data_IF_476503586022
#
_entry.id   IF_476503586022
#
_cell.length_a   1.000
_cell.length_b   1.000
_cell.length_c   1.000
_cell.angle_alpha   90.00
_cell.angle_beta   90.00
_cell.angle_gamma   90.00
#
_symmetry.space_group_name_H-M   'P 1'
#
loop_
_entity.id
_entity.type
_entity.pdbx_description
1 polymer ?
#
# COMPACT_ATOMS: atom_id res chain seq x y z
N UNK A 1 22.66 40.64 1.07
CA UNK A 1 21.30 39.70 0.51
C UNK A 1 21.80 38.51 0.01
N UNK A 2 21.30 37.49 1.24
CA UNK A 2 21.40 36.27 0.69
C UNK A 2 19.77 35.43 0.90
N UNK A 3 20.04 35.12 -0.54
CA UNK A 3 18.64 34.37 -0.58
C UNK A 3 18.07 32.96 0.12
N UNK A 4 17.58 32.78 0.91
CA UNK A 4 17.67 31.75 1.80
C UNK A 4 16.35 31.00 1.16
N UNK A 5 16.52 30.68 0.17
CA UNK A 5 15.78 29.20 -0.61
C UNK A 5 16.04 28.07 0.43
N UNK A 6 15.43 28.20 1.60
CA UNK A 6 15.00 26.87 2.78
C UNK A 6 14.65 25.61 1.53
N UNK A 7 15.48 24.80 1.24
CA UNK A 7 14.77 23.74 0.18
C UNK A 7 14.17 23.05 1.05
N UNK A 8 12.93 22.73 1.19
CA UNK A 8 11.73 22.11 1.98
C UNK A 8 12.26 21.10 1.57
N UNK A 9 12.50 20.27 1.95
CA UNK A 9 12.57 18.44 1.46
C UNK A 9 11.22 18.32 2.30
N UNK A 10 10.32 18.28 1.24
CA UNK A 10 9.03 17.49 1.03
C UNK A 10 9.26 16.26 1.37
N UNK A 11 9.26 15.31 2.81
CA UNK A 11 9.47 14.29 3.10
C UNK A 11 7.75 13.93 2.59
N UNK A 12 8.20 12.55 2.02
CA UNK A 12 6.37 11.54 1.57
C UNK A 12 5.72 11.54 2.95
N UNK A 13 4.74 11.54 3.44
CA UNK A 13 4.13 11.30 4.27
C UNK A 13 3.28 9.99 4.26
N UNK A 14 3.66 9.62 5.58
CA UNK A 14 3.12 8.30 5.69
C UNK A 14 1.91 7.86 6.13
N UNK A 15 1.21 6.74 6.35
CA UNK A 15 -0.68 6.71 6.53
C UNK A 15 -0.10 6.28 8.04
N UNK A 16 -0.56 6.71 8.95
CA UNK A 16 -1.02 6.13 10.21
C UNK A 16 -1.53 4.38 10.37
N UNK A 17 -1.11 3.89 11.38
CA UNK A 17 -1.10 2.52 11.41
C UNK A 17 -2.60 1.78 11.09
N UNK A 18 -3.16 2.36 11.15
CA UNK A 18 -4.59 1.88 11.05
C UNK A 18 -5.27 2.30 9.31
N UNK A 19 -4.35 2.81 8.53
CA UNK A 19 -4.51 3.13 7.60
C UNK A 19 -4.11 1.95 6.58
N UNK A 20 -2.74 2.30 7.25
CA UNK A 20 -1.79 0.87 6.70
C UNK A 20 -2.23 -0.01 5.91
N UNK A 21 -3.51 -0.61 7.04
CA UNK A 21 -3.94 -1.83 6.58
C UNK A 21 -5.01 -1.42 5.28
N UNK A 22 -5.47 -0.45 5.30
CA UNK A 22 -6.44 -0.71 4.37
C UNK A 22 -5.69 -0.27 2.82
N UNK A 23 -4.33 0.30 3.11
CA UNK A 23 -3.94 0.51 1.58
C UNK A 23 -3.17 -1.20 1.70
N UNK A 24 -2.29 -1.86 2.82
CA UNK A 24 -2.08 -3.21 2.13
C UNK A 24 -3.88 -4.27 1.50
N UNK A 25 -4.78 -3.84 2.42
CA UNK A 25 -5.94 -4.71 1.62
C UNK A 25 -6.17 -4.30 -0.02
N UNK A 26 -6.35 -3.42 -0.38
CA UNK A 26 -5.80 -3.13 -1.70
C UNK A 26 -5.65 -3.53 -2.38
N UNK A 27 -4.06 -3.55 -1.89
CA UNK A 27 -2.80 -4.01 -2.62
C UNK A 27 -3.01 -6.08 -2.94
N UNK A 28 -3.35 -6.57 -1.76
CA UNK A 28 -3.37 -7.83 -1.71
C UNK A 28 -4.66 -8.47 -2.14
N UNK A 29 -5.43 -7.78 -2.36
CA UNK A 29 -6.90 -7.51 -3.68
C UNK A 29 -6.29 -7.68 -4.69
N UNK A 30 -5.22 -7.38 -5.40
CA UNK A 30 -4.96 -7.37 -6.52
C UNK A 30 -5.45 -5.92 -7.46
N UNK A 31 -6.07 -4.92 -6.83
CA UNK A 31 -6.50 -3.57 -6.88
C UNK A 31 -5.21 -2.79 -7.53
N UNK A 32 -5.10 -1.66 -8.45
CA UNK A 32 -4.32 -0.92 -8.07
C UNK A 32 -5.14 0.30 -7.06
N UNK A 33 -3.68 1.39 -6.49
CA UNK A 33 -4.46 2.56 -5.62
C UNK A 33 -5.42 3.59 -6.24
N UNK A 34 -6.53 3.46 -5.76
CA UNK A 34 -7.15 4.86 -6.27
C UNK A 34 -6.71 6.26 -6.21
N UNK A 35 -6.68 6.85 -7.30
CA UNK A 35 -6.08 7.94 -7.09
C UNK A 35 -7.48 8.57 -6.95
N UNK A 36 -7.14 9.62 -5.75
CA UNK A 36 -8.59 10.68 -5.52
C UNK A 36 -8.05 11.81 -5.98
N UNK A 37 -6.80 12.47 -5.74
CA UNK A 37 -6.20 13.76 -6.06
C UNK A 37 -5.36 13.56 -6.75
N UNK A 38 -5.35 13.63 -8.18
CA UNK A 38 -4.18 13.98 -9.39
C UNK A 38 -2.98 14.77 -8.56
N UNK A 39 -3.27 16.19 -8.42
CA UNK A 39 -2.68 16.60 -8.54
C UNK A 39 -2.00 16.75 -7.25
N UNK A 40 -3.00 16.48 -6.18
CA UNK A 40 -1.48 16.41 -5.02
C UNK A 40 -0.54 15.14 -5.17
N UNK A 41 -1.19 13.88 -5.41
CA UNK A 41 -0.61 12.40 -5.67
C UNK A 41 0.83 13.33 -6.77
N UNK A 42 0.65 14.00 -7.49
CA UNK A 42 1.90 14.52 -8.39
C UNK A 42 3.25 15.06 -7.89
N UNK A 43 2.27 15.93 -6.85
CA UNK A 43 3.69 17.77 -6.57
C UNK A 43 4.18 16.54 -4.98
N UNK A 44 3.40 15.34 -4.27
CA UNK A 44 3.84 15.22 -3.08
C UNK A 44 4.83 13.47 -3.45
N UNK A 45 6.07 13.95 -3.13
CA UNK A 45 7.16 12.70 -2.78
C UNK A 45 6.48 11.67 -2.35
N UNK A 46 6.47 10.33 -3.24
CA UNK A 46 6.46 8.80 -2.70
C UNK A 46 7.04 8.59 -1.40
N UNK A 47 6.34 7.66 -0.75
CA UNK A 47 6.91 6.69 0.40
C UNK A 47 7.12 5.58 0.29
N UNK A 48 7.92 5.32 -0.01
CA UNK A 48 7.94 3.89 -0.27
C UNK A 48 8.80 2.64 0.75
N UNK A 49 8.34 1.21 0.65
CA UNK A 49 9.43 0.26 1.77
C UNK A 49 9.67 -0.48 0.35
N UNK A 50 10.83 -1.14 0.71
CA UNK A 50 11.31 -2.74 -0.26
C UNK A 50 10.62 -3.58 0.46
N UNK A 51 9.91 -4.60 -0.41
CA UNK A 51 9.98 -6.07 -0.04
C UNK A 51 9.83 -6.74 -0.99
N UNK A 52 10.66 -7.89 -1.24
CA UNK A 52 10.98 -9.03 -2.03
C UNK A 52 11.80 -8.29 -3.05
N UNK A 53 12.31 -7.57 -3.30
CA UNK A 53 12.73 -6.49 -4.34
C UNK A 53 11.94 -5.28 -5.11
N UNK A 54 10.70 -5.29 -4.67
CA UNK A 54 9.90 -4.50 -5.20
C UNK A 54 9.85 -3.16 -4.46
N UNK A 55 9.20 -2.31 -5.10
CA UNK A 55 9.30 -0.66 -4.17
C UNK A 55 7.52 -0.74 -4.08
N UNK A 56 6.83 -1.25 -2.88
CA UNK A 56 6.14 -0.94 -2.29
C UNK A 56 5.54 1.09 -1.79
N UNK A 57 5.18 1.42 -2.89
CA UNK A 57 4.77 3.00 -2.90
C UNK A 57 3.12 3.56 -2.80
N UNK A 58 3.19 4.53 -1.52
CA UNK A 58 1.83 5.29 -1.28
C UNK A 58 2.41 6.70 -2.12
N UNK A 59 1.39 7.80 -2.58
CA UNK A 59 1.44 8.91 -2.50
C UNK A 59 0.04 9.43 -2.04
N UNK A 60 0.86 11.20 -1.42
CA UNK A 60 -0.98 11.62 -0.90
C UNK A 60 -1.68 11.92 -2.06
N UNK A 61 -2.94 11.61 -1.55
CA UNK A 61 -4.18 11.67 -2.49
C UNK A 61 -4.63 10.52 -3.51
N UNK A 62 -3.72 8.89 -3.05
CA UNK A 62 -3.69 8.10 -3.64
C UNK A 62 -4.04 6.65 -2.05
N UNK A 63 -4.96 6.03 -2.20
CA UNK A 63 -5.47 5.31 -1.54
C UNK A 63 -5.03 3.44 -2.03
N UNK A 64 -4.39 2.52 -1.30
CA UNK A 64 -3.71 1.69 -1.96
C UNK A 64 -2.24 1.83 -1.76
N UNK A 65 -1.62 0.65 -2.11
CA UNK A 65 -0.33 0.73 -2.83
C UNK A 65 -0.32 1.68 -4.24
N UNK A 66 0.74 1.75 -4.91
CA UNK A 66 0.75 2.07 -6.37
C UNK A 66 0.88 0.84 -7.04
N UNK A 67 0.92 0.83 -8.12
CA UNK A 67 1.32 -0.25 -9.18
C UNK A 67 2.66 0.23 -9.46
N UNK A 68 3.03 -0.33 -10.42
CA UNK A 68 4.74 0.45 -10.91
C UNK A 68 4.29 1.58 -11.91
N UNK A 69 3.39 1.10 -12.95
CA UNK A 69 2.72 2.22 -14.08
C UNK A 69 1.87 3.46 -13.17
N UNK A 70 1.76 3.30 -12.16
CA UNK A 70 1.33 4.20 -11.40
C UNK A 70 2.74 5.21 -10.64
N UNK A 71 3.68 4.41 -10.23
CA UNK A 71 4.50 4.91 -9.46
C UNK A 71 5.40 5.71 -10.44
N UNK A 72 5.51 5.44 -11.68
CA UNK A 72 6.13 6.34 -12.93
C UNK A 72 5.30 7.63 -13.24
N UNK A 73 4.22 7.51 -12.89
CA UNK A 73 3.06 8.44 -13.10
C UNK A 73 3.44 9.45 -11.65
N UNK A 74 2.94 8.94 -10.58
CA UNK A 74 2.93 9.55 -9.25
C UNK A 74 3.78 9.66 -8.45
N UNK A 75 5.04 8.94 -8.54
CA UNK A 75 5.83 9.69 -7.91
C UNK A 75 7.58 9.74 -8.39
N UNK A 76 6.82 10.86 -9.38
CA UNK A 76 7.59 12.02 -10.23
C UNK A 76 8.45 13.15 -9.47
N UNK A 77 7.55 13.66 -8.07
CA UNK A 77 8.39 14.18 -6.84
C UNK A 77 9.04 13.73 -6.36
N UNK A 78 9.35 12.36 -6.49
CA UNK A 78 10.57 11.71 -6.03
C UNK A 78 9.96 10.52 -5.24
N UNK A 79 11.07 9.40 -4.74
CA UNK A 79 10.77 8.29 -4.32
C UNK A 79 11.86 8.50 -2.58
N UNK A 80 10.64 8.90 -1.64
CA UNK A 80 11.41 8.46 -0.04
C UNK A 80 11.58 7.44 0.25
N UNK A 81 13.01 6.60 0.91
CA UNK A 81 12.78 4.88 1.76
C UNK A 81 13.28 5.70 2.71
N UNK A 82 12.50 5.16 3.67
CA UNK A 82 12.86 4.93 5.06
C UNK A 82 12.71 2.80 5.49
N UNK A 83 14.25 2.96 5.96
CA UNK A 83 14.42 1.78 6.91
C UNK A 83 13.38 1.34 7.51
N UNK A 84 12.17 1.00 7.60
CA UNK A 84 11.38 0.18 8.09
C UNK A 84 10.92 -0.53 9.19
N UNK A 85 12.10 -1.82 9.42
CA UNK A 85 11.92 -3.28 9.73
C UNK A 85 10.52 -3.74 10.09
N UNK A 86 9.86 -3.00 10.72
CA UNK A 86 8.68 -2.87 11.19
C UNK A 86 7.66 -3.42 10.46
N UNK A 87 7.73 -2.27 9.21
CA UNK A 87 6.81 -2.03 8.49
C UNK A 87 6.84 -3.25 7.60
N UNK A 88 8.01 -3.60 7.16
CA UNK A 88 8.39 -4.85 6.04
C UNK A 88 7.71 -6.31 7.07
N UNK A 89 8.02 -6.25 7.93
CA UNK A 89 7.44 -7.23 8.96
C UNK A 89 6.14 -7.59 9.08
N UNK A 90 5.53 -6.15 9.62
CA UNK A 90 3.93 -6.23 9.66
C UNK A 90 3.19 -6.45 7.93
N UNK A 91 3.53 -5.84 7.06
CA UNK A 91 3.71 -6.46 5.62
C UNK A 91 3.49 -7.94 5.28
N UNK A 92 4.52 -8.52 5.36
CA UNK A 92 5.08 -9.44 5.08
C UNK A 92 3.91 -10.62 5.97
N UNK A 93 3.33 -10.53 7.21
CA UNK A 93 2.40 -11.00 8.09
C UNK A 93 0.88 -10.73 7.65
N UNK A 94 1.14 -9.63 6.50
CA UNK A 94 -0.30 -9.55 6.50
C UNK A 94 -0.32 -10.10 4.76
N UNK A 95 0.61 -10.28 4.26
CA UNK A 95 0.38 -10.46 3.00
C UNK A 95 0.13 -12.27 3.10
N UNK A 96 1.34 -12.86 3.99
CA UNK A 96 0.64 -14.68 4.74
C UNK A 96 -0.63 -14.79 4.40
N UNK A 97 -1.17 -13.43 5.30
CA UNK A 97 -2.66 -13.85 5.35
C UNK A 97 -3.96 -13.87 4.12
N UNK A 98 -3.16 -12.76 3.45
CA UNK A 98 -3.70 -12.74 1.73
C UNK A 98 -3.80 -13.81 1.42
N UNK A 99 -2.49 -14.22 1.10
CA UNK A 99 -2.03 -15.60 0.57
C UNK A 99 -3.24 -17.10 1.05
N UNK A 100 -3.46 -16.90 2.10
CA UNK A 100 -4.11 -18.10 2.76
C UNK A 100 -6.07 -17.79 1.95
N UNK A 101 -6.31 -16.68 2.70
CA UNK A 101 -7.57 -15.93 2.10
C UNK A 101 -7.83 -16.30 0.90
N UNK A 102 -6.52 -15.97 -0.32
CA UNK A 102 -6.65 -16.30 -1.50
C UNK A 102 -7.11 -17.88 -2.07
N UNK A 103 -6.08 -18.78 -1.85
CA UNK A 103 -6.86 -20.17 -1.65
C UNK A 103 -7.62 -20.88 -0.93
N UNK A 104 -8.34 -19.81 -0.95
CA UNK A 104 -10.43 -19.66 -0.21
C UNK A 104 -11.34 -19.45 -1.67
N UNK A 105 -10.63 -18.60 -1.87
CA UNK A 105 -11.40 -18.04 -3.43
C UNK A 105 -10.78 -18.65 -4.63
N UNK A 106 -9.81 -19.36 -4.83
CA UNK A 106 -9.26 -20.12 -5.97
C UNK A 106 -9.89 -21.22 -5.97
N UNK A 107 -10.35 -21.90 -5.29
CA UNK A 107 -11.28 -22.90 -5.31
C UNK A 107 -12.55 -22.95 -5.74
N UNK A 108 -13.22 -21.30 -5.88
CA UNK A 108 -14.22 -21.18 -5.94
C UNK A 108 -14.60 -21.40 -7.60
N UNK A 109 -15.92 -21.53 -8.31
CA UNK A 109 -16.18 -21.12 -9.90
C UNK A 109 -16.22 -20.07 -10.47
N UNK A 110 -15.31 -19.75 -11.33
CA UNK A 110 -14.99 -18.59 -11.79
C UNK A 110 -16.48 -17.85 -12.43
N UNK A 111 -16.13 -16.19 -12.85
CA UNK A 111 -17.32 -15.10 -12.97
C UNK A 111 -18.54 -15.25 -11.65
N UNK A 112 -18.32 -15.48 -10.05
CA UNK A 112 -18.72 -15.27 -9.20
C UNK A 112 -18.01 -14.03 -9.01
N UNK A 113 -18.73 -13.33 -7.79
CA UNK A 113 -18.37 -12.41 -6.68
C UNK A 113 -17.27 -13.27 -5.66
N UNK A 114 -16.28 -12.71 -5.76
CA UNK A 114 -14.73 -13.03 -4.81
C UNK A 114 -14.57 -12.30 -3.69
N UNK A 115 -15.21 -11.25 -3.75
CA UNK A 115 -14.38 -9.89 -2.77
C UNK A 115 -15.19 -10.37 -1.35
N UNK A 116 -16.27 -10.57 -1.40
CA UNK A 116 -17.30 -10.57 -0.05
C UNK A 116 -16.38 -11.62 0.96
N UNK A 117 -16.30 -13.09 0.04
CA UNK A 117 -15.50 -13.93 0.40
C UNK A 117 -13.99 -13.98 0.57
N UNK A 118 -13.76 -13.45 -0.12
CA UNK A 118 -12.08 -12.94 0.08
C UNK A 118 -11.63 -12.08 1.66
N UNK A 119 -12.85 -10.94 1.39
CA UNK A 119 -12.29 -10.10 2.73
C UNK A 119 -13.27 -11.04 4.05
N UNK A 120 -14.14 -11.65 4.17
CA UNK A 120 -14.14 -12.56 5.37
C UNK A 120 -12.89 -13.39 5.49
N UNK A 121 -12.32 -14.22 4.32
CA UNK A 121 -11.41 -15.58 5.11
C UNK A 121 -10.10 -14.31 5.09
N UNK A 122 -9.87 -13.10 4.53
CA UNK A 122 -8.81 -12.10 5.22
C UNK A 122 -8.91 -11.49 6.28
N UNK A 123 -10.49 -11.29 7.26
CA UNK A 123 -10.74 -11.35 8.51
C UNK A 123 -10.56 -12.25 9.17
N UNK A 124 -10.75 -13.64 9.15
CA UNK A 124 -10.16 -14.32 10.21
C UNK A 124 -8.88 -15.00 9.50
N UNK A 125 -7.98 -14.53 8.35
CA UNK A 125 -6.55 -14.96 8.92
C UNK A 125 -5.84 -13.86 9.47
N UNK A 126 -6.31 -12.76 9.46
CA UNK A 126 -6.15 -11.48 10.32
C UNK A 126 -5.95 -11.66 11.89
N UNK A 127 -7.31 -12.23 11.71
CA UNK A 127 -7.62 -12.48 13.58
C UNK A 127 -6.67 -13.49 13.94
N UNK A 128 -6.36 -14.51 13.65
CA UNK A 128 -5.98 -15.87 13.73
C UNK A 128 -4.37 -15.53 13.97
N UNK A 129 -3.85 -14.86 13.18
CA UNK A 129 -2.29 -13.68 13.71
C UNK A 129 -2.27 -12.68 14.88
N UNK A 130 -3.51 -12.15 15.15
CA UNK A 130 -3.68 -11.09 16.25
C UNK A 130 -3.47 -9.90 15.24
N UNK A 131 -3.73 -10.03 14.12
CA UNK A 131 -3.54 -8.47 13.45
C UNK A 131 -4.60 -7.52 13.49
N UNK A 132 -4.83 -7.03 14.76
CA UNK A 132 -5.94 -5.32 14.40
C UNK A 132 -6.07 -4.98 13.15
N UNK A 133 -7.38 -4.94 12.77
CA UNK A 133 -7.68 -4.06 11.96
C UNK A 133 -8.30 -2.71 12.01
#
# INVERSE_FOLDING_TARGET
MIDETKTLVVIGQMPSDHELLFHFGIAEAGSPGAVLDKATARATPCSCFTYKGKDMCWSKGVVGLLTQPQQDIYCVAGKTYKARPALTERYTRFAEAAEEAHKKIESMPKGMERLEVWLGAMGEELSKRSIEV
#
